data_IF_207612938422
#
_entry.id   IF_207612938422
#
_cell.length_a   1.000
_cell.length_b   1.000
_cell.length_c   1.000
_cell.angle_alpha   90.00
_cell.angle_beta   90.00
_cell.angle_gamma   90.00
#
_symmetry.space_group_name_H-M   'P 1'
#
loop_
_entity.id
_entity.type
_entity.pdbx_description
1 polymer ?
#
# COMPACT_ATOMS: atom_id res chain seq x y z
N UNK A 1 -11.92 13.83 -8.93
CA UNK A 1 -11.99 13.46 -7.60
C UNK A 1 -10.78 12.04 -6.85
N UNK A 2 -11.09 10.91 -7.93
CA UNK A 2 -10.13 9.54 -6.93
C UNK A 2 -8.75 10.07 -7.89
N UNK A 3 -8.04 10.75 -8.20
CA UNK A 3 -7.12 11.38 -8.42
C UNK A 3 -6.66 12.33 -7.29
N UNK A 4 -7.58 12.67 -6.80
CA UNK A 4 -6.96 14.47 -6.02
C UNK A 4 -7.18 13.21 -4.91
N UNK A 5 -7.75 12.56 -4.02
CA UNK A 5 -7.90 11.51 -3.01
C UNK A 5 -6.70 10.66 -3.14
N UNK A 6 -5.87 9.71 -3.90
CA UNK A 6 -4.91 9.22 -4.49
C UNK A 6 -4.07 9.78 -3.78
N UNK A 7 -3.99 11.41 -4.81
CA UNK A 7 -2.29 12.18 -4.45
C UNK A 7 -1.99 12.39 -3.00
N UNK A 8 -3.72 12.69 -2.19
CA UNK A 8 -3.46 13.11 -0.79
C UNK A 8 -2.66 11.75 -0.08
N UNK A 9 -3.31 10.57 -0.41
CA UNK A 9 -2.99 9.34 0.18
C UNK A 9 -1.89 9.56 -0.08
N UNK A 10 -0.89 9.03 -1.48
CA UNK A 10 0.16 9.16 -1.34
C UNK A 10 1.46 10.03 -0.69
N UNK A 11 1.29 11.16 -0.38
CA UNK A 11 1.55 12.23 0.09
C UNK A 11 1.69 11.73 1.72
N UNK A 12 0.90 11.23 2.22
CA UNK A 12 0.63 10.73 3.36
C UNK A 12 1.58 9.77 3.54
N UNK A 13 1.47 8.42 2.62
CA UNK A 13 2.56 7.70 3.04
C UNK A 13 4.03 8.02 3.02
N UNK A 14 4.40 9.01 1.99
CA UNK A 14 5.66 9.56 1.77
C UNK A 14 5.83 10.25 3.52
N UNK A 15 5.00 10.43 3.83
CA UNK A 15 5.30 11.40 5.15
C UNK A 15 5.61 10.22 6.35
N UNK A 16 5.09 9.15 5.73
CA UNK A 16 5.36 7.79 6.83
C UNK A 16 6.76 7.34 6.89
N UNK A 17 7.15 7.37 5.31
CA UNK A 17 8.49 6.26 5.04
C UNK A 17 9.58 7.48 5.40
N UNK A 18 9.16 9.04 5.24
CA UNK A 18 10.27 9.70 5.41
C UNK A 18 10.18 10.14 6.86
N UNK A 19 9.10 10.13 7.93
CA UNK A 19 9.23 10.10 9.22
C UNK A 19 8.51 9.29 9.98
N UNK A 20 8.78 8.07 9.99
CA UNK A 20 8.41 7.44 10.92
C UNK A 20 7.88 7.21 12.30
N UNK A 21 8.75 7.84 13.16
CA UNK A 21 8.93 7.96 14.06
C UNK A 21 7.69 9.47 14.53
N UNK A 22 7.33 10.36 13.98
CA UNK A 22 6.67 11.08 13.83
C UNK A 22 5.32 10.80 13.73
N UNK A 23 4.99 9.76 12.41
CA UNK A 23 3.97 9.14 12.12
C UNK A 23 3.60 8.05 13.57
N UNK A 24 4.35 7.72 13.89
CA UNK A 24 4.05 6.60 15.10
C UNK A 24 3.33 7.19 16.46
N UNK A 25 3.73 8.81 16.73
CA UNK A 25 3.57 9.38 17.61
C UNK A 25 1.88 10.37 17.31
N UNK A 26 1.51 10.26 16.07
CA UNK A 26 0.17 10.68 15.09
C UNK A 26 -0.87 9.94 15.74
N UNK A 27 -0.36 8.37 15.06
CA UNK A 27 -1.03 7.20 15.25
C UNK A 27 -1.24 7.18 16.85
N UNK A 28 -0.18 7.12 17.79
CA UNK A 28 -0.12 7.16 18.91
C UNK A 28 -1.50 7.47 19.52
N UNK A 29 -1.88 9.64 18.94
CA UNK A 29 -3.33 9.86 19.39
C UNK A 29 -4.77 9.24 19.39
N UNK A 30 -4.59 8.65 17.92
CA UNK A 30 -5.74 7.90 17.83
C UNK A 30 -5.97 6.70 18.05
N UNK A 31 -4.66 5.89 18.77
CA UNK A 31 -4.78 4.58 19.20
C UNK A 31 -3.79 4.35 20.12
N UNK A 32 -4.64 5.47 21.43
CA UNK A 32 -3.78 5.02 22.97
C UNK A 32 -3.31 3.62 23.57
N UNK A 33 -4.60 2.37 23.03
CA UNK A 33 -3.94 1.32 23.87
C UNK A 33 -3.15 0.59 23.19
N UNK A 34 -2.51 1.10 22.09
CA UNK A 34 -1.09 0.20 22.00
C UNK A 34 0.07 1.32 22.31
N UNK A 35 1.30 0.62 22.73
CA UNK A 35 2.35 1.28 23.07
C UNK A 35 3.25 2.33 22.46
N UNK A 36 3.78 3.47 22.46
CA UNK A 36 4.39 4.54 21.34
C UNK A 36 5.51 3.52 21.17
N UNK A 37 6.26 2.49 21.60
CA UNK A 37 7.57 2.08 21.39
C UNK A 37 7.18 0.70 20.02
N UNK A 38 5.64 0.04 20.40
CA UNK A 38 5.61 -0.78 19.73
C UNK A 38 4.93 -0.05 18.12
N UNK A 39 4.13 1.05 17.97
CA UNK A 39 3.99 1.63 17.22
C UNK A 39 4.88 2.29 16.40
N UNK A 40 5.98 2.90 17.17
CA UNK A 40 7.15 3.48 16.24
C UNK A 40 8.30 2.61 15.59
N UNK A 41 8.32 0.97 16.62
CA UNK A 41 8.95 -0.15 15.58
C UNK A 41 7.83 -0.68 14.55
N UNK A 42 6.69 -0.56 14.38
CA UNK A 42 5.94 -1.19 13.16
C UNK A 42 6.14 0.32 12.39
N UNK A 43 6.03 1.11 12.38
CA UNK A 43 6.61 2.39 11.03
C UNK A 43 8.13 2.02 10.84
N UNK A 44 8.83 1.93 11.24
CA UNK A 44 9.84 1.98 10.85
C UNK A 44 10.40 0.73 9.98
N UNK A 45 9.30 -0.46 10.51
CA UNK A 45 9.70 -1.71 9.60
C UNK A 45 8.96 -1.55 8.60
N UNK A 46 7.72 -0.79 8.59
CA UNK A 46 6.56 -0.73 7.35
C UNK A 46 7.08 0.73 6.14
N UNK A 47 7.87 1.06 7.08
CA UNK A 47 8.57 2.47 6.12
C UNK A 47 8.97 2.05 4.62
N UNK A 48 9.93 0.93 5.16
CA UNK A 48 10.55 0.30 3.70
C UNK A 48 9.67 -0.30 3.10
N UNK A 49 8.17 -0.61 3.41
CA UNK A 49 7.81 -1.79 2.31
C UNK A 49 6.33 -1.00 1.90
N UNK A 50 5.74 0.03 2.26
CA UNK A 50 4.86 0.97 1.39
C UNK A 50 5.54 1.15 -0.02
N UNK A 51 6.35 1.11 -0.46
CA UNK A 51 6.51 1.39 -1.98
C UNK A 51 8.28 0.58 -2.38
N UNK A 52 8.26 -0.89 -1.84
CA UNK A 52 9.46 -1.37 -1.81
C UNK A 52 9.45 -1.93 -3.61
N UNK A 53 8.69 -2.25 -4.00
CA UNK A 53 8.81 -3.30 -5.67
C UNK A 53 8.52 -2.27 -6.45
N UNK A 54 7.98 -0.67 -6.07
CA UNK A 54 7.22 0.00 -7.41
C UNK A 54 7.83 1.15 -7.53
N UNK A 55 8.51 1.74 -8.36
CA UNK A 55 8.75 3.36 -8.73
C UNK A 55 7.66 4.43 -8.09
N UNK A 56 6.63 4.27 -7.84
CA UNK A 56 5.79 5.04 -6.89
C UNK A 56 4.41 4.54 -6.25
N UNK A 57 4.24 5.22 -5.11
CA UNK A 57 3.41 4.68 -4.20
C UNK A 57 1.85 3.88 -4.88
N UNK A 58 1.61 3.05 -4.64
CA UNK A 58 0.55 2.61 -5.23
C UNK A 58 0.16 1.90 -6.54
N UNK A 59 1.46 1.64 -7.25
CA UNK A 59 1.64 1.07 -8.15
C UNK A 59 1.36 -0.40 -8.17
N UNK A 60 0.32 -0.89 -8.90
CA UNK A 60 0.00 -2.42 -9.03
C UNK A 60 0.84 -2.89 -10.75
N UNK A 61 0.97 -4.22 -10.83
CA UNK A 61 1.65 -5.01 -12.22
C UNK A 61 0.88 -6.15 -12.04
N UNK A 62 1.02 -6.74 -13.43
CA UNK A 62 0.01 -7.34 -13.85
C UNK A 62 0.72 -8.84 -13.13
N UNK A 63 2.00 -8.99 -13.29
CA UNK A 63 2.20 -10.61 -13.05
C UNK A 63 1.78 -10.64 -11.10
N UNK A 64 1.71 -9.44 -10.07
CA UNK A 64 0.95 -9.63 -8.93
C UNK A 64 -0.10 -10.32 -8.81
N UNK A 65 -1.12 -9.93 -9.54
CA UNK A 65 -2.31 -10.23 -10.25
C UNK A 65 -2.51 -11.66 -11.01
N UNK A 66 -1.64 -11.80 -11.79
CA UNK A 66 -1.80 -12.96 -12.28
C UNK A 66 -1.23 -13.90 -11.35
N UNK A 67 -0.37 -13.61 -10.41
CA UNK A 67 0.12 -14.74 -9.64
C UNK A 67 -1.37 -15.07 -8.53
N UNK A 68 -1.83 -13.97 -8.23
CA UNK A 68 -2.82 -14.06 -7.30
C UNK A 68 -4.48 -15.26 -7.76
N UNK A 69 -4.59 -14.91 -9.13
CA UNK A 69 -5.37 -15.52 -9.50
C UNK A 69 -5.38 -17.12 -9.47
N UNK A 70 -4.07 -17.23 -10.46
CA UNK A 70 -3.67 -18.54 -10.65
C UNK A 70 -3.73 -19.08 -9.19
N UNK A 71 -3.38 -18.87 -7.96
CA UNK A 71 -3.21 -19.36 -6.73
C UNK A 71 -5.04 -19.70 -6.04
N UNK A 72 -5.85 -18.48 -6.66
CA UNK A 72 -7.40 -18.50 -6.17
C UNK A 72 -7.75 -19.96 -6.84
N UNK A 73 -7.16 -19.84 -8.23
CA UNK A 73 -8.02 -21.34 -8.87
C UNK A 73 -7.40 -22.27 -8.34
N UNK A 74 -6.25 -22.01 -8.61
CA UNK A 74 -5.51 -23.77 -7.69
C UNK A 74 -6.09 -24.30 -6.25
N UNK A 75 -6.48 -23.09 -5.18
CA UNK A 75 -7.18 -23.42 -4.47
C UNK A 75 -8.57 -23.86 -4.13
N UNK A 76 -8.93 -23.79 -5.25
CA UNK A 76 -10.54 -23.74 -5.74
C UNK A 76 -11.92 -22.46 -4.92
N UNK A 77 -10.94 -21.26 -4.84
CA UNK A 77 -11.47 -19.98 -4.45
C UNK A 77 -12.41 -19.02 -5.93
N UNK A 78 -11.88 -19.01 -6.74
CA UNK A 78 -12.32 -18.67 -7.81
C UNK A 78 -12.33 -20.36 -8.99
N UNK A 79 -13.10 -19.91 -10.02
CA UNK A 79 -13.54 -21.00 -11.20
C UNK A 79 -12.28 -20.84 -12.14
N UNK A 80 -12.49 -19.64 -12.87
CA UNK A 80 -11.81 -19.27 -13.78
C UNK A 80 -10.29 -18.23 -13.71
N UNK A 81 -9.29 -18.10 -14.17
CA UNK A 81 -8.45 -17.00 -13.48
C UNK A 81 -9.26 -15.83 -14.86
N UNK A 82 -8.67 -14.60 -13.96
CA UNK A 82 -9.03 -13.41 -14.24
C UNK A 82 -7.99 -12.91 -14.72
N UNK A 83 -7.90 -11.79 -16.21
CA UNK A 83 -6.98 -11.35 -17.04
C UNK A 83 -6.60 -10.13 -15.85
N UNK A 84 -5.14 -9.53 -15.52
CA UNK A 84 -4.94 -8.74 -14.51
C UNK A 84 -5.14 -7.21 -15.31
N UNK A 85 -5.40 -7.08 -16.46
CA UNK A 85 -6.06 -6.09 -17.19
C UNK A 85 -7.79 -5.38 -16.73
N UNK A 86 -8.00 -6.55 -16.25
CA UNK A 86 -9.36 -6.41 -16.03
C UNK A 86 -9.86 -6.15 -14.10
N UNK A 87 -8.52 -6.30 -13.66
CA UNK A 87 -8.51 -6.29 -11.74
C UNK A 87 -8.18 -5.02 -11.59
N UNK A 88 -7.48 -4.38 -12.26
CA UNK A 88 -6.95 -2.82 -11.77
C UNK A 88 -6.63 -2.11 -12.97
N UNK A 89 -6.12 -0.70 -12.56
CA UNK A 89 -5.60 0.29 -12.83
C UNK A 89 -5.14 1.68 -12.13
N UNK A 90 -3.50 1.87 -12.75
CA UNK A 90 -2.53 2.68 -12.23
C UNK A 90 -3.06 4.28 -13.05
N UNK A 91 -4.15 4.46 -13.65
CA UNK A 91 -4.48 5.49 -14.26
C UNK A 91 -4.41 6.78 -13.24
N UNK A 92 -4.86 6.54 -12.40
CA UNK A 92 -5.47 7.61 -11.30
C UNK A 92 -4.31 8.06 -10.36
N UNK A 93 -3.16 7.24 -10.36
CA UNK A 93 -2.25 7.38 -9.35
C UNK A 93 -1.60 8.80 -9.49
N UNK A 94 -1.04 9.07 -8.82
CA UNK A 94 -0.35 10.71 -9.13
C UNK A 94 1.22 9.91 -9.77
N UNK A 95 1.79 11.32 -10.31
CA UNK A 95 3.05 11.21 -11.08
C UNK A 95 4.09 11.05 -10.14
N UNK A 96 5.34 10.05 -10.70
CA UNK A 96 6.43 10.48 -9.79
C UNK A 96 6.95 11.05 -9.33
N UNK A 97 7.64 11.62 -8.44
CA UNK A 97 8.02 12.83 -8.07
C UNK A 97 9.50 12.85 -8.19
#
# INVERSE_FOLDING_TARGET
>A
MVKKFLAATSRGYGFAMEKPEESAEILHKYAPDYSLEMLTMSQKYLADKYAEDADRWGEMKDRVWDNYTVFMVEYGVIQEAIPAAECYTNEFLPDKE
#
